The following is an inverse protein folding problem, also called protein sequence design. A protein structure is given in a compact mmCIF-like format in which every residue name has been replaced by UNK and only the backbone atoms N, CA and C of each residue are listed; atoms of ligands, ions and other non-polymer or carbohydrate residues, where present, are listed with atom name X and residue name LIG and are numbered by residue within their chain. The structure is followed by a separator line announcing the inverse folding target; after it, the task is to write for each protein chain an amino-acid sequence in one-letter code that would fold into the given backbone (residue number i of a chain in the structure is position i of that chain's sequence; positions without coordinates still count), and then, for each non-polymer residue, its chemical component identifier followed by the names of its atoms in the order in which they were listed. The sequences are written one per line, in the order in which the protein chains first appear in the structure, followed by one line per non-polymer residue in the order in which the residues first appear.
data_IF_167800903343
#
_entry.id   IF_167800903343
#
_cell.length_a   1.000
_cell.length_b   1.000
_cell.length_c   1.000
_cell.angle_alpha   90.00
_cell.angle_beta   90.00
_cell.angle_gamma   90.00
#
_symmetry.space_group_name_H-M   'P 1'
#
loop_
_entity.id
_entity.type
_entity.pdbx_description
1 polymer ?
#
# COMPACT_ATOMS: atom_id res chain seq x y z
N UNK A 1 -18.36 2.35 -0.33
CA UNK A 1 -19.86 2.01 -0.88
C UNK A 1 -19.63 0.99 -1.64
N UNK A 2 -19.99 -0.61 -1.08
CA UNK A 2 -20.08 -1.65 -2.19
C UNK A 2 -21.31 -1.46 -2.65
N UNK A 3 -22.42 -0.89 -2.15
CA UNK A 3 -23.89 -1.30 -2.79
C UNK A 3 -24.43 0.14 -3.25
N UNK A 4 -23.13 1.32 -3.51
CA UNK A 4 -23.80 2.85 -4.51
C UNK A 4 -23.75 2.29 -5.87
N UNK A 5 -25.00 2.48 -6.34
CA UNK A 5 -25.47 3.08 -7.73
C UNK A 5 -25.05 4.42 -8.38
N UNK A 6 -25.16 4.37 -9.72
CA UNK A 6 -25.02 5.34 -10.60
C UNK A 6 -26.93 5.49 -11.01
N UNK A 7 -26.66 6.54 -11.70
CA UNK A 7 -27.77 7.12 -11.35
C UNK A 7 -29.40 6.38 -12.71
N UNK A 8 -28.85 5.26 -12.89
CA UNK A 8 -28.93 4.37 -13.57
C UNK A 8 -29.82 3.10 -13.62
N UNK A 9 -29.13 2.91 -11.83
CA UNK A 9 -29.29 2.05 -10.99
C UNK A 9 -28.08 0.76 -11.16
N UNK A 10 -26.96 0.80 -11.98
CA UNK A 10 -25.58 0.45 -12.15
C UNK A 10 -25.33 0.11 -10.75
N UNK A 11 -24.67 -0.62 -10.49
CA UNK A 11 -23.22 -0.53 -9.09
C UNK A 11 -22.43 0.20 -9.76
N UNK A 12 -21.87 0.97 -8.86
CA UNK A 12 -20.62 2.09 -9.12
C UNK A 12 -19.25 1.41 -8.96
N UNK A 13 -19.23 -0.22 -8.64
CA UNK A 13 -18.30 -0.77 -8.86
C UNK A 13 -17.91 -1.27 -10.12
N UNK A 14 -19.31 -2.00 -10.66
CA UNK A 14 -18.87 -2.39 -12.24
C UNK A 14 -18.63 -1.36 -13.03
N UNK A 15 -19.76 -0.14 -12.79
CA UNK A 15 -19.66 1.29 -13.57
C UNK A 15 -18.12 1.44 -13.63
N UNK A 16 -17.20 1.96 -12.46
CA UNK A 16 -15.82 2.06 -12.52
C UNK A 16 -14.93 1.07 -13.41
N UNK A 17 -14.98 0.11 -13.48
CA UNK A 17 -14.49 -1.00 -14.30
C UNK A 17 -14.84 -0.66 -15.82
N UNK A 18 -15.86 -0.31 -15.83
CA UNK A 18 -16.87 0.02 -17.58
C UNK A 18 -15.63 1.16 -18.00
N UNK A 19 -15.78 2.06 -16.76
CA UNK A 19 -14.85 2.94 -17.21
C UNK A 19 -13.66 2.95 -17.70
N UNK A 20 -12.96 2.01 -16.87
CA UNK A 20 -11.19 1.70 -17.25
C UNK A 20 -11.31 1.00 -18.30
N UNK A 21 -12.11 0.12 -18.96
CA UNK A 21 -11.77 -0.56 -20.09
C UNK A 21 -12.32 0.06 -21.22
N UNK A 22 -13.49 1.31 -20.88
CA UNK A 22 -13.67 2.28 -21.99
C UNK A 22 -12.30 3.66 -21.99
N UNK A 23 -11.43 3.55 -21.32
CA UNK A 23 -10.27 4.09 -21.48
C UNK A 23 -8.89 3.36 -21.71
N UNK A 24 -9.39 1.86 -22.64
CA UNK A 24 -8.38 1.25 -22.66
C UNK A 24 -7.28 1.27 -21.38
N UNK A 25 -8.02 1.20 -20.58
CA UNK A 25 -7.01 0.53 -19.55
C UNK A 25 -7.38 -0.76 -18.81
N UNK A 26 -6.51 -1.70 -18.82
CA UNK A 26 -6.23 -3.19 -18.33
C UNK A 26 -5.92 -3.37 -16.92
N UNK A 27 -6.95 -3.56 -16.51
CA UNK A 27 -6.88 -3.83 -14.51
C UNK A 27 -6.84 -5.57 -14.83
N UNK A 28 -6.79 -5.74 -13.38
CA UNK A 28 -7.63 -7.10 -12.14
C UNK A 28 -8.43 -6.60 -11.73
N UNK A 29 -9.67 -6.79 -11.55
CA UNK A 29 -10.87 -6.80 -10.82
C UNK A 29 -10.55 -7.28 -9.32
N UNK A 30 -10.62 -6.60 -8.07
CA UNK A 30 -10.02 -6.88 -7.19
C UNK A 30 -11.52 -6.40 -6.34
N UNK A 31 -11.97 -7.36 -5.17
CA UNK A 31 -12.98 -7.30 -4.07
C UNK A 31 -13.20 -8.11 -3.12
N UNK A 32 -13.86 -7.91 -1.91
CA UNK A 32 -13.71 -8.62 -1.08
C UNK A 32 -15.03 -8.98 -0.38
N UNK A 33 -14.76 -10.43 0.52
CA UNK A 33 -16.26 -10.56 0.75
C UNK A 33 -17.28 -9.93 1.69
N UNK A 34 -17.17 -9.24 2.47
CA UNK A 34 -17.86 -8.12 3.10
C UNK A 34 -18.90 -7.52 2.55
N UNK A 35 -19.20 -7.11 0.91
CA UNK A 35 -19.45 -6.35 0.09
C UNK A 35 -20.61 -7.04 -0.65
N UNK A 36 -21.21 -6.15 -1.80
CA UNK A 36 -22.18 -6.57 -2.28
C UNK A 36 -22.31 -7.88 -2.91
N UNK A 37 -22.90 -8.79 -2.51
CA UNK A 37 -23.11 -10.87 -3.06
C UNK A 37 -23.51 -10.62 -4.24
N UNK A 38 -24.41 -9.75 -5.03
CA UNK A 38 -25.19 -9.72 -5.90
C UNK A 38 -24.37 -9.88 -7.10
N UNK A 39 -22.91 -9.10 -6.84
CA UNK A 39 -22.58 -8.41 -7.91
C UNK A 39 -21.69 -9.49 -8.77
N UNK A 40 -20.95 -10.73 -8.03
CA UNK A 40 -19.75 -11.65 -8.29
C UNK A 40 -20.26 -12.14 -10.29
N UNK A 41 -21.03 -12.41 -10.66
CA UNK A 41 -21.36 -12.85 -11.73
C UNK A 41 -21.06 -12.05 -12.93
N UNK A 42 -21.52 -10.62 -12.56
CA UNK A 42 -20.90 -9.31 -13.27
C UNK A 42 -19.46 -9.27 -13.48
N UNK A 43 -18.95 -9.29 -12.24
CA UNK A 43 -17.89 -9.15 -12.02
C UNK A 43 -16.59 -10.42 -12.48
N UNK A 44 -17.40 -11.75 -12.75
CA UNK A 44 -16.55 -12.83 -13.67
C UNK A 44 -16.90 -12.30 -15.02
N UNK A 45 -17.74 -11.48 -15.32
CA UNK A 45 -17.83 -11.35 -16.64
C UNK A 45 -16.81 -10.51 -17.03
N UNK A 46 -16.74 -9.02 -15.91
CA UNK A 46 -15.57 -7.71 -16.39
C UNK A 46 -14.39 -9.03 -15.79
N UNK A 47 -13.83 -9.62 -15.11
CA UNK A 47 -12.46 -10.35 -14.88
C UNK A 47 -12.17 -11.27 -16.29
N UNK A 48 -13.45 -12.11 -16.98
CA UNK A 48 -12.46 -12.70 -18.11
C UNK A 48 -12.89 -11.34 -19.25
N UNK A 49 -13.54 -10.22 -19.24
CA UNK A 49 -13.54 -9.33 -20.24
C UNK A 49 -11.99 -7.97 -20.08
N UNK A 50 -11.50 -8.43 -19.22
CA UNK A 50 -10.25 -7.74 -19.31
C UNK A 50 -8.70 -8.40 -19.54
N UNK A 51 -9.59 -10.57 -19.27
CA UNK A 51 -8.21 -11.24 -19.42
C UNK A 51 -7.18 -11.13 -18.28
N UNK A 52 -7.30 -10.44 -17.35
CA UNK A 52 -6.08 -10.38 -16.34
C UNK A 52 -6.67 -11.29 -15.01
N UNK A 53 -7.78 -12.10 -14.69
CA UNK A 53 -7.90 -12.82 -13.99
C UNK A 53 -8.78 -11.98 -12.91
N UNK A 54 -8.68 -11.99 -11.73
CA UNK A 54 -9.54 -11.96 -10.38
C UNK A 54 -8.68 -11.66 -9.16
N UNK A 55 -8.93 -10.80 -8.29
CA UNK A 55 -8.25 -10.60 -6.97
C UNK A 55 -9.13 -10.90 -5.76
N UNK A 56 -8.99 -11.70 -4.84
CA UNK A 56 -9.87 -11.60 -3.83
C UNK A 56 -8.97 -10.88 -2.19
N UNK A 57 -9.29 -9.95 -2.83
CA UNK A 57 -9.24 -8.95 -0.90
C UNK A 57 -9.29 -9.20 0.36
N UNK A 58 -9.11 -10.07 0.56
CA UNK A 58 -9.13 -10.51 2.91
C UNK A 58 -8.53 -9.60 3.50
N UNK A 59 -9.40 -9.45 4.24
CA UNK A 59 -9.44 -8.52 5.54
C UNK A 59 -8.57 -9.46 6.92
N UNK A 60 -7.93 -8.82 7.49
CA UNK A 60 -7.25 -9.36 8.85
C UNK A 60 -8.49 -10.24 8.90
N UNK A 61 -9.64 -10.15 9.27
CA UNK A 61 -10.47 -10.69 10.22
C UNK A 61 -10.86 -11.91 9.21
N UNK A 62 -10.53 -12.37 8.11
CA UNK A 62 -10.49 -13.29 7.21
C UNK A 62 -10.11 -14.58 7.55
N UNK A 63 -8.59 -13.75 8.30
CA UNK A 63 -7.75 -14.87 8.14
C UNK A 63 -7.44 -15.44 10.05
N UNK A 64 -8.98 -14.99 10.50
CA UNK A 64 -8.84 -15.80 11.68
C UNK A 64 -8.96 -17.30 11.63
N UNK A 65 -8.44 -17.97 12.21
CA UNK A 65 -8.43 -19.57 12.70
C UNK A 65 -9.81 -20.26 12.34
N UNK A 66 -10.54 -19.73 13.28
CA UNK A 66 -12.21 -19.92 13.10
C UNK A 66 -13.04 -20.01 11.94
N UNK A 67 -12.27 -19.05 10.88
CA UNK A 67 -12.93 -18.21 9.45
C UNK A 67 -11.97 -19.62 8.53
N UNK A 68 -11.03 -19.76 8.88
CA UNK A 68 -10.45 -20.51 7.31
C UNK A 68 -11.50 -21.34 6.67
N UNK A 69 -12.06 -22.33 6.81
CA UNK A 69 -13.10 -23.24 6.22
C UNK A 69 -14.36 -22.45 5.32
N UNK A 70 -14.31 -21.44 6.14
CA UNK A 70 -15.22 -20.60 5.46
C UNK A 70 -15.15 -19.75 4.23
N UNK A 71 -14.12 -19.23 4.55
CA UNK A 71 -13.42 -17.99 3.50
C UNK A 71 -12.55 -19.27 2.67
N UNK A 72 -12.36 -20.09 2.52
CA UNK A 72 -11.32 -20.98 1.56
C UNK A 72 -12.93 -21.68 0.66
N UNK A 73 -13.75 -21.90 1.35
CA UNK A 73 -15.02 -22.59 0.48
C UNK A 73 -15.55 -21.45 0.14
N UNK A 74 -15.75 -19.94 -0.09
CA UNK A 74 -16.06 -18.56 -0.38
C UNK A 74 -15.21 -18.60 -1.78
N UNK A 75 -13.56 -18.56 -1.36
CA UNK A 75 -13.00 -18.67 -2.34
C UNK A 75 -13.33 -19.36 -3.46
N UNK A 76 -13.15 -20.98 -3.36
CA UNK A 76 -13.52 -21.71 -4.25
C UNK A 76 -14.94 -21.73 -5.04
N UNK A 77 -15.96 -21.62 -4.14
CA UNK A 77 -17.29 -21.13 -4.43
C UNK A 77 -17.16 -19.56 -5.85
N UNK A 78 -16.73 -18.62 -5.20
CA UNK A 78 -16.97 -17.76 -5.87
C UNK A 78 -16.08 -17.61 -7.23
N UNK A 79 -15.11 -18.27 -7.23
CA UNK A 79 -14.36 -18.87 -8.29
C UNK A 79 -14.66 -19.52 -9.46
N UNK A 80 -15.25 -20.41 -9.08
CA UNK A 80 -16.49 -20.88 -9.85
C UNK A 80 -17.51 -20.57 -9.94
N UNK A 81 -18.33 -19.82 -9.57
CA UNK A 81 -19.09 -18.68 -10.26
C UNK A 81 -18.61 -18.04 -11.20
N UNK A 82 -17.59 -17.25 -10.89
CA UNK A 82 -17.25 -15.93 -12.23
C UNK A 82 -16.19 -17.22 -12.53
N UNK A 83 -16.46 -18.72 -13.40
CA UNK A 83 -15.91 -19.09 -14.12
C UNK A 83 -14.64 -18.72 -14.75
N UNK A 84 -13.77 -18.85 -13.10
CA UNK A 84 -12.43 -18.42 -13.57
C UNK A 84 -11.61 -19.85 -13.08
N UNK A 85 -10.11 -20.09 -13.66
CA UNK A 85 -9.65 -20.78 -13.30
C UNK A 85 -8.41 -20.77 -11.78
N UNK A 86 -8.00 -21.37 -10.91
CA UNK A 86 -7.24 -21.27 -9.78
C UNK A 86 -6.20 -20.03 -10.11
N UNK A 87 -5.16 -20.81 -11.42
CA UNK A 87 -4.17 -19.65 -11.59
C UNK A 87 -4.49 -18.63 -12.42
N UNK A 88 -6.20 -18.11 -12.57
CA UNK A 88 -6.34 -16.95 -12.53
C UNK A 88 -6.22 -15.98 -11.53
N UNK A 89 -7.08 -16.80 -10.38
CA UNK A 89 -7.02 -16.04 -8.71
C UNK A 89 -5.60 -15.38 -8.29
N UNK A 90 -5.91 -14.13 -7.82
CA UNK A 90 -4.79 -13.62 -6.35
C UNK A 90 -5.12 -13.40 -5.49
N UNK A 91 -4.35 -13.36 -4.55
CA UNK A 91 -4.98 -13.24 -3.13
C UNK A 91 -4.33 -12.08 -2.39
N UNK A 92 -4.68 -11.10 -1.96
CA UNK A 92 -4.69 -10.16 -2.15
C UNK A 92 -5.00 -10.00 -0.14
N UNK A 93 -4.12 -10.51 0.87
CA UNK A 93 -3.95 -10.12 2.15
C UNK A 93 -4.13 -8.98 2.96
N UNK A 94 -5.12 -8.09 3.12
CA UNK A 94 -4.79 -6.61 3.09
C UNK A 94 -5.03 -6.03 4.75
N UNK A 95 -3.86 -5.87 5.70
CA UNK A 95 -3.57 -5.78 6.88
C UNK A 95 -3.92 -4.55 7.13
N UNK A 96 -4.14 -3.58 6.50
CA UNK A 96 -4.64 -2.07 6.55
C UNK A 96 -3.36 -1.41 7.21
N UNK A 97 -4.04 -0.69 8.12
CA UNK A 97 -2.81 -0.56 9.32
C UNK A 97 -1.84 -1.31 10.39
N UNK A 98 -1.13 -1.01 10.49
CA UNK A 98 -0.09 -2.04 11.09
C UNK A 98 1.01 -1.20 11.97
N UNK A 99 0.25 -1.15 13.44
CA UNK A 99 0.59 -0.31 14.57
C UNK A 99 0.93 -1.27 15.45
N UNK A 100 2.24 -0.92 16.37
CA UNK A 100 2.20 -1.82 17.52
C UNK A 100 1.98 -3.40 18.03
N UNK A 101 1.94 -3.60 17.10
CA UNK A 101 1.88 -5.52 16.58
C UNK A 101 2.91 -6.15 16.44
N UNK A 102 3.27 -7.22 16.93
CA UNK A 102 4.35 -8.10 16.19
C UNK A 102 4.12 -8.85 14.84
N UNK A 103 5.09 -8.25 14.36
CA UNK A 103 5.14 -8.93 12.51
C UNK A 103 5.37 -10.19 12.85
N UNK A 104 6.00 -10.75 13.55
CA UNK A 104 5.79 -12.62 13.89
C UNK A 104 4.77 -13.26 14.17
N UNK A 105 3.73 -12.52 14.66
CA UNK A 105 2.34 -12.84 14.83
C UNK A 105 1.52 -12.77 14.08
N UNK A 106 1.87 -12.03 13.68
CA UNK A 106 1.02 -11.30 11.93
C UNK A 106 1.43 -12.77 10.97
N UNK A 107 2.85 -12.64 10.60
CA UNK A 107 3.43 -13.79 9.59
C UNK A 107 2.89 -15.01 10.15
N UNK A 108 2.82 -15.56 11.19
CA UNK A 108 2.18 -17.44 12.07
C UNK A 108 0.67 -16.95 11.48
N UNK A 109 0.17 -15.65 11.73
CA UNK A 109 -1.56 -16.15 10.90
C UNK A 109 -1.41 -16.15 9.51
N UNK A 110 -0.75 -15.28 8.95
CA UNK A 110 -0.67 -15.22 7.44
C UNK A 110 -0.34 -16.69 7.11
N UNK A 111 0.69 -17.33 7.77
CA UNK A 111 1.23 -18.81 7.05
C UNK A 111 0.38 -19.48 7.25
N UNK A 112 -0.42 -19.65 8.80
CA UNK A 112 -1.56 -20.64 8.78
C UNK A 112 -2.73 -20.80 8.34
N UNK A 113 -3.29 -18.99 7.97
CA UNK A 113 -4.25 -19.29 6.69
C UNK A 113 -3.76 -20.00 5.52
N UNK A 114 -2.65 -19.65 4.94
CA UNK A 114 -2.42 -19.92 3.44
C UNK A 114 -1.98 -21.06 3.28
N UNK A 115 -1.45 -22.36 4.29
CA UNK A 115 -1.20 -23.48 4.27
C UNK A 115 -2.86 -24.31 4.96
N UNK A 116 -3.58 -23.91 5.40
CA UNK A 116 -4.70 -24.72 5.68
C UNK A 116 -5.12 -25.25 4.49
N UNK A 117 -5.07 -24.20 3.46
CA UNK A 117 -5.05 -24.68 1.51
C UNK A 117 -3.83 -25.51 0.96
N UNK A 118 -3.80 -26.73 1.40
CA UNK A 118 -2.61 -27.58 0.35
C UNK A 118 -2.32 -27.42 -0.79
N UNK A 119 -3.60 -26.54 -1.46
CA UNK A 119 -3.21 -26.32 -2.83
C UNK A 119 -3.10 -24.48 -3.38
N UNK A 120 -2.91 -23.95 -2.55
CA UNK A 120 -2.56 -22.34 -2.16
C UNK A 120 -1.47 -22.21 -3.61
N UNK A 121 -0.36 -23.20 -3.69
CA UNK A 121 0.48 -22.64 -4.88
C UNK A 121 -0.36 -22.88 -6.02
N UNK A 122 -1.17 -23.11 -6.23
CA UNK A 122 -1.98 -23.22 -7.82
C UNK A 122 -2.87 -21.83 -8.05
N UNK A 123 -2.99 -20.33 -6.76
CA UNK A 123 -3.15 -19.42 -7.58
C UNK A 123 -1.90 -18.81 -7.80
N UNK A 124 -2.66 -17.69 -8.59
CA UNK A 124 -1.74 -16.89 -9.73
C UNK A 124 -0.58 -16.14 -8.68
N UNK A 125 -1.17 -15.19 -7.88
CA UNK A 125 -0.39 -14.47 -6.68
C UNK A 125 -0.91 -14.77 -5.16
N UNK A 126 0.05 -14.16 -4.30
CA UNK A 126 -0.21 -14.18 -3.15
C UNK A 126 0.28 -12.43 -3.12
N UNK A 127 -0.73 -11.39 -2.30
CA UNK A 127 0.23 -10.25 -2.13
C UNK A 127 -0.01 -9.93 -0.65
N UNK A 128 0.65 -9.52 -0.21
CA UNK A 128 0.70 -8.97 0.77
C UNK A 128 1.06 -7.55 1.29
N UNK A 129 -0.58 -6.64 1.30
CA UNK A 129 -0.79 -5.24 2.17
C UNK A 129 -0.77 -4.92 3.05
N UNK A 130 0.26 -3.95 3.37
CA UNK A 130 0.10 -2.91 4.75
C UNK A 130 0.14 -1.24 4.73
N UNK A 131 0.61 -0.78 5.81
CA UNK A 131 0.76 0.42 6.29
C UNK A 131 1.42 0.80 7.53
N UNK A 132 2.21 1.42 7.53
CA UNK A 132 2.31 2.35 8.72
C UNK A 132 2.61 3.80 8.66
N UNK A 133 1.81 3.93 7.96
CA UNK A 133 1.77 5.71 7.44
C UNK A 133 0.92 6.31 8.36
N UNK A 134 1.44 7.49 9.44
CA UNK A 134 0.65 7.82 10.33
C UNK A 134 -0.67 8.56 9.74
N UNK A 135 -1.75 8.10 10.68
CA UNK A 135 -3.11 9.01 10.35
C UNK A 135 -2.94 10.13 10.90
N UNK A 136 -2.21 10.73 10.81
CA UNK A 136 -1.92 11.79 11.48
C UNK A 136 -0.77 12.71 12.15
N UNK A 137 -0.39 14.05 12.14
CA UNK A 137 1.39 13.92 12.59
C UNK A 137 0.93 15.22 14.09
N UNK A 138 -0.13 15.31 14.44
CA UNK A 138 -0.32 15.39 16.10
C UNK A 138 0.78 14.77 16.93
N UNK A 139 1.59 13.73 17.21
CA UNK A 139 2.30 13.70 18.05
C UNK A 139 3.71 13.96 17.97
N UNK A 140 3.90 14.79 16.77
CA UNK A 140 5.33 14.87 16.60
C UNK A 140 5.71 16.29 16.52
N UNK A 141 6.41 16.87 16.85
CA UNK A 141 6.77 18.26 17.93
C UNK A 141 6.38 19.48 16.41
N UNK A 142 6.09 20.50 16.52
CA UNK A 142 6.18 21.35 16.03
C UNK A 142 7.35 21.06 15.38
N UNK A 143 7.49 21.82 13.93
CA UNK A 143 9.04 22.16 13.44
C UNK A 143 9.89 21.13 13.83
N UNK A 144 9.34 19.35 13.84
CA UNK A 144 10.41 18.27 14.20
C UNK A 144 9.88 17.50 13.57
N UNK A 145 11.12 16.53 13.38
CA UNK A 145 10.95 15.32 12.72
C UNK A 145 10.75 13.93 13.15
N UNK A 146 9.97 13.12 12.49
CA UNK A 146 9.87 11.58 13.02
C UNK A 146 9.99 10.49 12.38
N UNK A 147 10.74 9.29 12.34
CA UNK A 147 10.76 8.29 11.84
C UNK A 147 10.15 7.15 11.98
N UNK A 148 9.18 6.79 11.29
CA UNK A 148 8.35 5.53 11.43
C UNK A 148 8.59 4.29 10.58
N UNK A 149 8.94 3.18 11.14
CA UNK A 149 9.48 2.04 10.50
C UNK A 149 8.07 1.06 9.81
N UNK A 150 8.40 1.04 8.47
CA UNK A 150 7.42 0.58 7.85
C UNK A 150 7.19 -1.20 8.06
N UNK A 151 6.85 -1.13 9.12
CA UNK A 151 6.48 -3.02 9.65
C UNK A 151 5.50 -3.78 7.92
N UNK A 152 5.06 -2.98 7.80
CA UNK A 152 4.60 -3.62 6.06
C UNK A 152 6.11 -4.20 5.50
N UNK A 153 6.85 -3.83 5.05
CA UNK A 153 8.21 -4.10 4.49
C UNK A 153 8.47 -5.80 5.40
N UNK A 154 8.87 -5.45 6.88
CA UNK A 154 9.37 -5.86 7.72
C UNK A 154 8.43 -7.34 7.67
N UNK A 155 7.02 -7.15 7.72
CA UNK A 155 6.34 -8.73 7.94
C UNK A 155 6.18 -9.62 6.61
N UNK A 156 6.45 -8.58 4.98
CA UNK A 156 6.58 -9.02 4.28
C UNK A 156 8.16 -9.63 3.79
N UNK A 157 9.08 -9.15 4.28
CA UNK A 157 10.25 -9.44 4.14
C UNK A 157 10.41 -10.75 5.34
N UNK A 158 10.23 -11.00 6.28
CA UNK A 158 9.86 -12.16 6.91
C UNK A 158 8.94 -13.34 6.20
N UNK A 159 8.07 -13.33 5.67
CA UNK A 159 7.02 -13.93 4.91
C UNK A 159 7.82 -14.48 3.51
N UNK A 160 8.52 -13.22 2.83
CA UNK A 160 9.09 -13.95 2.10
C UNK A 160 10.35 -15.00 2.16
N UNK A 161 11.17 -14.72 3.09
CA UNK A 161 12.21 -15.31 3.64
C UNK A 161 11.47 -16.68 3.96
N UNK A 162 10.62 -17.01 4.72
CA UNK A 162 10.11 -18.24 5.13
C UNK A 162 9.28 -18.95 4.39
N UNK A 163 8.39 -18.87 3.63
CA UNK A 163 7.39 -19.42 2.34
C UNK A 163 8.24 -19.97 1.06
N UNK A 164 7.97 -20.71 0.89
CA UNK A 164 8.51 -21.48 -0.41
C UNK A 164 8.03 -20.65 -1.68
N UNK A 165 8.87 -21.06 -2.52
CA UNK A 165 8.78 -20.27 -3.49
C UNK A 165 7.70 -19.78 -5.13
N UNK A 166 7.16 -21.46 -4.90
CA UNK A 166 5.34 -21.27 -4.81
C UNK A 166 4.30 -20.45 -5.17
N UNK A 167 4.78 -19.89 -3.55
CA UNK A 167 3.51 -19.08 -2.68
C UNK A 167 4.49 -17.76 -2.31
N UNK A 168 5.56 -17.67 -2.64
CA UNK A 168 6.35 -16.08 -2.32
C UNK A 168 5.62 -14.95 -2.44
N UNK A 169 5.40 -14.14 -1.49
CA UNK A 169 4.53 -13.36 -1.62
C UNK A 169 4.65 -11.63 -2.35
N UNK A 170 4.19 -10.58 -3.33
CA UNK A 170 4.12 -9.88 -3.53
C UNK A 170 3.93 -8.92 -2.63
N UNK A 171 5.04 -7.95 -2.21
CA UNK A 171 4.49 -6.64 -1.64
C UNK A 171 4.16 -5.55 -2.05
N UNK A 172 2.97 -5.38 -1.35
CA UNK A 172 1.67 -3.99 -1.58
C UNK A 172 1.19 -3.28 -0.54
N UNK A 173 1.79 -2.27 -0.73
CA UNK A 173 1.53 -1.23 0.67
C UNK A 173 0.64 0.10 0.25
N UNK A 174 -0.12 0.78 1.22
CA UNK A 174 -0.91 2.22 0.87
C UNK A 174 0.41 3.25 0.66
N UNK A 175 0.99 3.23 0.16
CA UNK A 175 1.91 4.60 0.56
C UNK A 175 2.34 5.63 1.63
N UNK A 176 2.08 6.86 1.53
CA UNK A 176 2.28 7.29 2.67
C UNK A 176 1.13 8.24 3.33
N UNK A 177 0.29 7.43 2.94
CA UNK A 177 -1.27 7.73 3.40
C UNK A 177 -1.77 6.77 4.23
N UNK A 178 -2.27 7.25 4.83
CA UNK A 178 -2.99 6.11 6.01
C UNK A 178 -4.31 5.11 5.46
N UNK A 179 -4.53 4.05 5.69
CA UNK A 179 -5.59 3.33 4.76
C UNK A 179 -7.29 3.78 5.49
N UNK A 180 -7.44 4.33 6.05
CA UNK A 180 -8.23 4.55 6.59
C UNK A 180 -8.49 6.90 6.41
N UNK A 181 -8.05 7.10 5.45
CA UNK A 181 -8.12 8.43 4.96
C UNK A 181 -9.40 9.03 4.57
N UNK A 182 -9.71 9.81 5.17
CA UNK A 182 -11.10 10.46 4.43
C UNK A 182 -11.14 11.67 4.12
N UNK A 183 -11.43 11.77 3.10
CA UNK A 183 -11.49 13.28 2.14
C UNK A 183 -12.45 14.31 2.39
N UNK A 184 -13.73 13.22 3.48
CA UNK A 184 -14.92 14.17 3.42
C UNK A 184 -15.09 15.61 4.22
N UNK A 185 -14.17 16.05 4.46
CA UNK A 185 -13.82 17.39 5.43
C UNK A 185 -12.26 17.51 5.74
N UNK A 186 -11.83 18.83 4.88
CA UNK A 186 -10.47 19.07 5.10
C UNK A 186 -10.82 19.84 6.37
N UNK A 187 -9.63 19.30 7.26
CA UNK A 187 -9.68 19.55 8.76
C UNK A 187 -9.47 21.42 8.27
N UNK A 188 -9.76 22.41 9.49
CA UNK A 188 -9.57 23.42 9.37
C UNK A 188 -7.73 24.06 9.91
N UNK A 189 -7.52 22.95 10.71
CA UNK A 189 -6.24 23.17 11.26
C UNK A 189 -5.65 21.81 10.65
N UNK A 190 -4.53 21.81 9.50
CA UNK A 190 -3.81 21.42 8.91
C UNK A 190 -2.10 21.97 9.27
N UNK A 191 -1.55 20.88 8.55
CA UNK A 191 -0.43 21.16 9.05
C UNK A 191 0.69 20.96 8.13
N UNK A 192 1.67 21.99 8.01
CA UNK A 192 2.86 21.52 6.64
C UNK A 192 3.68 20.31 7.08
N UNK A 193 3.36 19.29 6.18
CA UNK A 193 4.58 17.86 6.48
C UNK A 193 4.22 17.89 4.84
N UNK A 194 5.60 17.31 4.64
CA UNK A 194 6.38 16.39 3.83
C UNK A 194 6.79 14.92 4.73
N UNK A 195 6.77 13.70 4.17
CA UNK A 195 6.74 12.22 4.07
C UNK A 195 7.70 12.02 2.93
N UNK A 196 8.78 11.69 3.34
CA UNK A 196 9.99 10.66 2.16
C UNK A 196 10.35 9.54 3.44
N UNK A 197 10.18 8.51 1.87
CA UNK A 197 10.72 7.48 2.30
C UNK A 197 12.12 7.04 2.25
N UNK A 198 12.84 6.43 3.42
CA UNK A 198 14.10 6.16 3.30
C UNK A 198 14.66 4.74 4.27
N UNK A 199 15.12 4.28 3.89
CA UNK A 199 15.28 2.62 4.44
C UNK A 199 14.16 1.78 4.23
N UNK A 200 13.96 1.21 5.31
CA UNK A 200 12.78 0.67 6.33
C UNK A 200 11.97 1.63 6.58
N UNK A 201 11.85 3.07 6.29
CA UNK A 201 10.88 4.46 7.37
C UNK A 201 10.28 4.76 6.59
N UNK A 202 9.27 5.77 6.62
CA UNK A 202 8.87 6.55 6.41
C UNK A 202 9.21 8.09 7.17
N UNK A 203 9.65 8.95 6.78
CA UNK A 203 10.50 10.24 7.65
C UNK A 203 9.11 11.80 8.00
N UNK A 204 9.00 11.75 8.72
CA UNK A 204 7.94 12.90 8.42
C UNK A 204 8.18 13.99 9.30
N UNK A 205 8.48 15.22 8.40
CA UNK A 205 9.24 16.57 8.36
C UNK A 205 7.84 17.27 8.32
N UNK A 206 7.09 18.00 9.99
CA UNK A 206 6.67 18.29 10.13
C UNK A 206 6.83 20.06 9.98
N UNK A 207 6.10 20.73 10.10
CA UNK A 207 5.85 22.22 10.30
C UNK A 207 4.92 22.64 11.44
N UNK A 208 4.00 23.51 10.65
CA UNK A 208 2.94 24.54 11.75
C UNK A 208 1.87 24.35 10.70
N UNK A 209 0.92 24.65 11.38
CA UNK A 209 -0.48 24.82 10.90
C UNK A 209 -0.30 25.75 9.72
N UNK A 210 -0.96 25.55 8.45
CA UNK A 210 -1.09 26.16 7.24
C UNK A 210 -1.85 27.70 6.94
N UNK A 211 -3.21 27.58 8.07
CA UNK A 211 -4.18 28.26 7.56
C UNK A 211 -4.38 29.51 9.16
N UNK A 212 -3.59 29.07 10.40
CA UNK A 212 -3.56 29.85 11.37
C UNK A 212 -2.51 30.28 11.89
N UNK A 213 -1.62 31.45 12.73
CA UNK A 213 -2.81 32.64 12.29
C UNK A 213 -2.50 32.99 11.25
N UNK A 214 -2.00 33.04 10.52
CA UNK A 214 -1.84 33.49 8.83
C UNK A 214 -1.02 32.02 7.72
N UNK A 215 -1.91 32.21 6.51
CA UNK A 215 -1.93 31.26 5.48
C UNK A 215 -0.05 30.93 4.77
N UNK A 216 0.53 30.21 5.25
CA UNK A 216 1.86 30.45 5.47
C UNK A 216 2.36 28.82 4.30
N UNK A 217 2.42 28.82 3.22
CA UNK A 217 2.75 27.51 2.70
C UNK A 217 4.35 28.07 1.76
N UNK A 218 4.95 28.97 2.49
CA UNK A 218 6.29 29.32 2.41
C UNK A 218 7.56 28.63 2.89
N UNK A 219 6.46 28.02 4.35
CA UNK A 219 7.59 26.97 5.07
C UNK A 219 7.54 25.31 4.44
N UNK A 220 7.24 25.41 3.63
CA UNK A 220 8.07 24.13 2.90
C UNK A 220 9.11 24.16 2.44
N UNK A 221 9.25 25.31 1.44
CA UNK A 221 11.11 25.52 1.60
C UNK A 221 11.89 24.98 2.50
N UNK A 222 11.12 25.95 3.41
CA UNK A 222 12.16 25.65 4.85
C UNK A 222 12.25 23.70 5.14
N UNK A 223 10.42 23.25 4.78
CA UNK A 223 11.16 21.60 4.98
C UNK A 223 11.20 21.15 3.78
N UNK A 224 11.37 21.19 2.69
CA UNK A 224 12.17 20.76 1.83
C UNK A 224 13.70 21.14 1.86
N UNK A 225 14.33 21.94 2.21
CA UNK A 225 15.53 22.70 2.81
C UNK A 225 15.98 21.17 3.73
N UNK A 226 15.44 20.76 4.53
CA UNK A 226 15.36 19.80 5.91
C UNK A 226 15.46 18.32 5.61
N UNK A 227 14.69 18.26 4.02
CA UNK A 227 14.50 16.51 3.78
C UNK A 227 16.08 16.41 2.73
N UNK A 228 16.45 17.61 2.27
CA UNK A 228 17.68 17.55 0.83
C UNK A 228 19.00 16.98 1.90
N UNK A 229 19.05 18.31 3.13
CA UNK A 229 20.19 17.98 4.03
C UNK A 229 19.88 16.87 4.65
N UNK A 230 19.29 15.68 4.69
CA UNK A 230 19.59 13.94 4.63
C UNK A 230 20.24 13.38 3.79
N UNK A 231 21.15 13.79 2.93
CA UNK A 231 22.02 13.01 1.91
C UNK A 231 22.06 11.60 1.82
N UNK A 232 21.92 11.13 3.17
CA UNK A 232 21.86 9.27 3.01
C UNK A 232 20.87 8.75 2.03
N UNK A 233 20.21 9.23 2.14
CA UNK A 233 18.81 8.90 0.86
C UNK A 233 18.01 9.52 -0.04
N UNK A 234 18.71 10.93 -0.07
CA UNK A 234 18.17 12.18 -1.12
C UNK A 234 19.23 11.81 -2.59
N UNK A 235 17.93 11.81 -3.48
CA UNK A 235 19.01 12.08 -4.72
C UNK A 235 17.81 12.55 -5.75
N UNK A 236 18.00 14.01 -6.65
CA UNK A 236 16.77 14.40 -7.12
C UNK A 236 16.56 13.98 -8.43
N UNK A 237 17.19 13.37 -9.20
CA UNK A 237 17.21 12.23 -10.08
C UNK A 237 16.39 11.39 -10.18
N UNK A 238 16.08 10.54 -9.31
CA UNK A 238 15.34 9.76 -8.85
C UNK A 238 13.88 9.50 -8.77
N UNK A 239 12.99 10.31 -8.51
CA UNK A 239 12.01 10.61 -8.73
C UNK A 239 11.63 12.01 -9.23
N UNK A 240 10.21 12.14 -9.75
CA UNK A 240 9.37 13.37 -10.10
C UNK A 240 8.95 14.08 -8.38
N UNK A 241 8.92 13.41 -7.03
CA UNK A 241 8.72 13.69 -6.11
C UNK A 241 10.06 14.56 -5.55
N UNK A 242 10.90 13.82 -5.98
CA UNK A 242 12.36 14.31 -5.07
C UNK A 242 12.86 15.59 -5.78
N UNK A 243 12.50 15.71 -7.43
CA UNK A 243 12.56 16.98 -7.99
C UNK A 243 12.41 17.83 -7.29
N UNK A 244 10.96 17.73 -7.12
CA UNK A 244 10.16 18.66 -6.54
C UNK A 244 10.22 19.12 -5.26
N UNK A 245 10.72 18.78 -4.44
CA UNK A 245 11.54 19.01 -3.08
C UNK A 245 13.03 19.18 -3.43
N UNK A 246 13.64 19.12 -4.52
CA UNK A 246 15.14 19.53 -5.03
C UNK A 246 14.60 21.45 -5.05
N UNK A 247 13.40 21.12 -6.46
CA UNK A 247 13.08 22.57 -6.58
C UNK A 247 13.01 23.37 -5.56
N UNK A 248 12.25 23.04 -4.57
CA UNK A 248 11.21 23.72 -3.83
C UNK A 248 12.26 24.19 -2.83
N UNK A 249 13.07 23.61 -2.27
CA UNK A 249 14.28 23.72 -1.01
C UNK A 249 15.26 24.49 -1.54
N UNK A 250 15.62 24.92 -3.07
CA UNK A 250 16.37 26.30 -3.43
C UNK A 250 15.43 27.43 -4.33
N UNK A 251 14.06 27.42 -4.03
CA UNK A 251 13.14 28.64 -4.01
C UNK A 251 13.06 28.25 -5.80
N UNK A 252 13.80 27.47 -6.76
CA UNK A 252 13.33 27.76 -8.01
C UNK A 252 11.65 27.31 -8.12
N UNK A 253 10.43 26.75 -7.30
CA UNK A 253 9.25 26.75 -7.50
C UNK A 253 8.97 27.11 -6.56
N UNK A 254 7.07 27.68 -6.68
CA UNK A 254 6.75 28.01 -5.71
C UNK A 254 6.18 26.63 -4.75
N UNK A 255 5.79 26.25 -3.28
CA UNK A 255 5.57 25.46 -2.99
C UNK A 255 4.29 24.69 -3.48
N UNK A 256 3.52 25.29 -3.89
CA UNK A 256 1.99 24.38 -4.91
C UNK A 256 1.19 24.20 -3.27
N UNK A 257 0.11 23.51 -3.49
CA UNK A 257 -0.85 22.78 -2.93
C UNK A 257 -0.64 22.07 -1.97
N UNK A 258 -1.52 21.18 -0.81
CA UNK A 258 -1.27 20.18 -0.24
C UNK A 258 -1.75 19.06 -1.32
N UNK A 259 -1.96 18.91 -2.15
CA UNK A 259 -2.48 18.00 -3.30
C UNK A 259 -1.23 17.67 -4.14
N UNK A 260 -0.72 18.95 -3.93
CA UNK A 260 0.82 18.72 -5.08
C UNK A 260 1.83 17.97 -3.90
N UNK A 261 1.66 18.08 -2.69
CA UNK A 261 2.91 17.42 -1.51
C UNK A 261 2.30 16.06 -1.52
N UNK A 262 1.00 15.61 -1.40
CA UNK A 262 0.75 14.39 -1.54
C UNK A 262 1.13 14.15 -2.89
N UNK A 263 0.94 14.52 -3.63
CA UNK A 263 1.55 13.84 -5.38
C UNK A 263 3.47 13.22 -5.13
N UNK A 264 3.86 15.02 -4.68
CA UNK A 264 5.73 14.42 -4.24
C UNK A 264 5.60 13.47 -3.54
N UNK A 265 5.18 13.23 -2.61
CA UNK A 265 5.70 12.14 -1.54
C UNK A 265 5.17 10.93 -1.64
N UNK A 266 3.89 10.70 -2.13
CA UNK A 266 3.33 9.66 -3.33
C UNK A 266 4.58 8.66 -4.34
N UNK A 267 4.64 10.20 -5.16
CA UNK A 267 5.38 9.61 -6.15
C UNK A 267 6.67 9.04 -6.02
N UNK A 268 7.80 9.53 -5.12
CA UNK A 268 9.12 9.36 -4.24
C UNK A 268 8.85 8.16 -3.62
N UNK A 269 7.82 8.03 -2.97
CA UNK A 269 7.54 6.45 -2.19
C UNK A 269 7.40 5.41 -3.39
N UNK A 270 6.84 5.07 -3.96
CA UNK A 270 6.61 4.57 -5.31
C UNK A 270 7.53 4.07 -5.96
N UNK A 271 8.48 5.35 -6.07
CA UNK A 271 10.02 5.07 -6.96
C UNK A 271 10.76 4.54 -5.76
N UNK A 272 10.93 4.79 -4.76
CA UNK A 272 11.83 4.17 -3.71
C UNK A 272 11.88 2.56 -3.61
N UNK A 273 10.57 2.38 -3.11
CA UNK A 273 9.83 1.32 -2.75
C UNK A 273 9.88 0.00 -3.96
N UNK A 274 9.88 0.51 -5.40
CA UNK A 274 9.89 -0.11 -6.15
C UNK A 274 11.53 -0.83 -6.60
N UNK A 275 12.63 0.42 -6.19
CA UNK A 275 14.08 -0.12 -6.23
C UNK A 275 14.62 -0.99 -5.29
N UNK A 276 13.78 -0.25 -4.14
CA UNK A 276 13.91 -1.07 -2.23
C UNK A 276 13.56 -2.89 -2.91
N UNK A 277 12.78 -2.72 -3.41
CA UNK A 277 12.56 -4.07 -3.51
C UNK A 277 12.66 -5.07 -4.20
N UNK A 278 13.74 -4.57 -5.50
CA UNK A 278 14.30 -5.50 -6.60
C UNK A 278 15.78 -5.26 -5.54
N UNK A 279 16.25 -4.64 -5.25
CA UNK A 279 17.59 -5.18 -3.91
C UNK A 279 17.48 -6.01 -3.13
N UNK A 280 16.15 -6.24 -2.41
CA UNK A 280 16.19 -6.91 -1.25
C UNK A 280 15.95 -8.05 -1.33
N UNK A 281 14.88 -7.99 -2.59
CA UNK A 281 14.59 -9.79 -3.20
C UNK A 281 15.81 -10.39 -3.75
N UNK A 282 16.78 -9.56 -4.35
CA UNK A 282 18.00 -10.33 -4.85
C UNK A 282 18.93 -10.65 -3.20
N UNK A 283 19.03 -9.67 -2.29
CA UNK A 283 19.62 -9.90 -1.28
C UNK A 283 19.19 -10.86 -0.21
N UNK A 284 17.61 -11.11 -0.39
CA UNK A 284 17.31 -12.26 0.85
C UNK A 284 17.42 -13.60 0.04
N UNK A 285 17.62 -13.74 -1.48
CA UNK A 285 18.11 -15.00 -2.22
C UNK A 285 18.82 -15.55 -1.59
N UNK A 286 19.68 -14.68 -1.35
CA UNK A 286 21.30 -14.69 -1.12
C UNK A 286 21.54 -15.15 0.49
N UNK A 287 20.64 -14.48 1.19
CA UNK A 287 20.90 -14.85 2.25
C UNK A 287 20.62 -16.13 3.50
N UNK A 288 21.78 -16.16 4.06
CA UNK A 288 22.10 -17.27 4.62
C UNK A 288 21.48 -17.82 5.80
N UNK A 289 20.97 -16.64 6.69
CA UNK A 289 20.86 -16.96 8.16
C UNK A 289 19.81 -15.78 7.99
N UNK A 290 18.78 -15.35 9.55
CA UNK A 290 17.48 -15.03 9.62
C UNK A 290 18.61 -13.22 9.91
N UNK A 291 19.63 -13.09 10.74
CA UNK A 291 20.85 -12.02 10.96
C UNK A 291 21.13 -11.43 9.25
N UNK A 292 21.68 -12.40 8.48
CA UNK A 292 21.85 -11.55 7.08
C UNK A 292 20.45 -10.99 6.57
N UNK A 293 19.64 -11.29 6.56
CA UNK A 293 18.16 -11.09 6.11
C UNK A 293 17.52 -9.36 6.55
N UNK A 294 17.92 -9.93 8.14
CA UNK A 294 17.67 -8.22 8.58
C UNK A 294 18.98 -7.25 8.77
N UNK A 295 19.98 -7.33 8.12
CA UNK A 295 20.95 -6.69 7.50
C UNK A 295 20.65 -6.20 6.33
N UNK A 296 20.32 -6.79 5.27
CA UNK A 296 19.67 -6.95 4.24
C UNK A 296 18.56 -5.41 4.16
N UNK A 297 17.89 -6.09 5.00
CA UNK A 297 16.38 -5.12 4.64
C UNK A 297 17.20 -3.61 5.59
N UNK A 298 18.10 -3.57 6.68
CA UNK A 298 18.47 -2.09 7.23
C UNK A 298 19.22 -1.76 6.04
N UNK A 299 19.90 -2.36 5.57
CA UNK A 299 21.17 -1.31 4.46
C UNK A 299 20.02 -0.94 3.04
N UNK A 300 18.91 -1.33 2.87
CA UNK A 300 18.38 -0.96 1.27
C UNK A 300 17.39 0.36 1.35
#
# INVERSE_FOLDING_TARGET
MPDATIPDGTNATLHGYALLKAFGRSVTPAYGFERNDAIWDSLGDIARGFGKGFCFRLSRDDLAEYAFDDIWSQIIERTAQMRLAQHEVDLLLDMRHIDGEDAAVLAESIISFLFHNPNVGGYRSVVIAGSSALKNVGSIEKEGTREVVRQELHLWSNLWRDMPDTVKPTFGDYGVIHPDFSDQAASPNVNAKIRHTAGDKIIYYRGHALHKPVKDYAQYHKLARRVIADFRHFNPARSYGDRYISDCAKEEIKPGSLATWVIADMNHHICYTARQLLRLTHELANAATEREADLALLAV
#
